data_IF_174345543699
#
_entry.id   IF_174345543699
#
_cell.length_a   1.000
_cell.length_b   1.000
_cell.length_c   1.000
_cell.angle_alpha   90.00
_cell.angle_beta   90.00
_cell.angle_gamma   90.00
#
_symmetry.space_group_name_H-M   'P 1'
#
loop_
_entity.id
_entity.type
_entity.pdbx_description
1 polymer ?
#
# COMPACT_ATOMS: atom_id res chain seq x y z
N UNK A 1 -48.00 22.52 -17.09
CA UNK A 1 -47.61 21.44 -16.17
C UNK A 1 -46.67 20.91 -17.34
N UNK A 2 -45.61 20.43 -17.02
CA UNK A 2 -44.18 20.05 -17.63
C UNK A 2 -43.32 19.35 -17.34
N UNK A 3 -43.57 18.10 -16.74
CA UNK A 3 -42.65 16.82 -16.07
C UNK A 3 -41.28 16.84 -16.85
N UNK A 4 -40.12 17.61 -16.06
CA UNK A 4 -38.75 17.60 -16.39
C UNK A 4 -38.17 15.74 -16.40
N UNK A 5 -38.02 14.97 -16.07
CA UNK A 5 -37.52 13.43 -16.06
C UNK A 5 -36.28 13.69 -15.97
N UNK A 6 -35.80 14.11 -14.94
CA UNK A 6 -34.27 13.54 -14.48
C UNK A 6 -33.76 11.94 -14.75
N UNK A 7 -32.69 12.31 -16.06
CA UNK A 7 -32.21 11.27 -15.92
C UNK A 7 -31.44 10.32 -15.20
N UNK A 8 -31.22 9.30 -14.86
CA UNK A 8 -30.44 8.38 -14.18
C UNK A 8 -29.14 8.72 -13.78
N UNK A 9 -29.15 9.30 -12.71
CA UNK A 9 -27.76 9.46 -12.30
C UNK A 9 -26.76 8.04 -12.37
N UNK A 10 -25.80 8.20 -13.87
CA UNK A 10 -24.60 7.01 -13.65
C UNK A 10 -23.73 7.15 -12.32
N UNK A 11 -24.26 6.10 -11.80
CA UNK A 11 -23.04 5.65 -10.44
C UNK A 11 -21.39 5.74 -11.17
N UNK A 12 -20.71 7.20 -10.88
CA UNK A 12 -19.41 7.10 -11.32
C UNK A 12 -18.90 5.95 -10.47
N UNK A 13 -17.80 4.49 -10.53
CA UNK A 13 -17.42 4.13 -10.10
C UNK A 13 -15.85 4.79 -9.52
N UNK A 14 -16.01 5.25 -8.68
CA UNK A 14 -15.09 5.58 -7.67
C UNK A 14 -13.77 4.59 -8.59
N UNK A 15 -12.52 5.34 -8.99
CA UNK A 15 -11.33 4.60 -9.20
C UNK A 15 -10.71 3.64 -8.10
N UNK A 16 -11.05 2.54 -7.76
CA UNK A 16 -10.49 1.33 -7.38
C UNK A 16 -9.34 1.93 -6.49
N UNK A 17 -9.73 1.54 -5.25
CA UNK A 17 -8.94 1.73 -3.67
C UNK A 17 -8.05 0.27 -3.39
N UNK A 18 -8.81 -0.63 -4.35
CA UNK A 18 -8.26 -2.13 -4.41
C UNK A 18 -6.54 -2.56 -4.17
N UNK A 19 -5.53 -1.13 -4.16
CA UNK A 19 -4.01 -1.34 -3.70
C UNK A 19 -4.13 -1.08 -2.25
N UNK A 20 -3.66 -2.48 -1.68
CA UNK A 20 -3.88 -2.31 0.02
C UNK A 20 -2.42 -1.74 0.03
N UNK A 21 -2.36 -0.61 1.20
CA UNK A 21 -1.09 0.13 1.31
C UNK A 21 -0.45 -0.94 2.42
N UNK A 22 1.03 -1.11 2.11
CA UNK A 22 2.28 -1.39 2.84
C UNK A 22 3.52 -0.58 2.85
N UNK A 23 3.56 -0.27 4.39
CA UNK A 23 4.62 0.50 5.09
C UNK A 23 6.31 -0.42 5.00
N UNK A 24 6.99 -0.21 4.68
CA UNK A 24 8.23 -1.39 4.67
C UNK A 24 9.58 -0.25 5.45
N UNK A 25 9.83 -0.42 7.00
CA UNK A 25 11.09 0.25 7.07
C UNK A 25 12.20 -0.46 6.86
N UNK A 26 12.88 0.81 6.26
CA UNK A 26 14.27 0.52 6.11
C UNK A 26 15.31 0.36 7.00
N UNK A 27 16.16 -0.36 6.93
CA UNK A 27 16.97 -0.96 7.62
C UNK A 27 18.25 0.34 8.63
N UNK A 28 18.81 -0.02 9.60
CA UNK A 28 19.59 1.23 10.24
C UNK A 28 20.39 1.61 10.11
N UNK A 29 20.43 3.02 9.53
CA UNK A 29 21.94 3.94 8.63
C UNK A 29 21.54 3.32 6.97
N UNK A 30 20.54 2.80 6.31
CA UNK A 30 20.36 2.68 5.48
C UNK A 30 19.57 4.40 4.44
N UNK A 31 19.78 4.42 3.48
CA UNK A 31 19.26 5.30 2.38
C UNK A 31 18.61 4.41 1.63
N UNK A 32 16.96 5.25 1.44
CA UNK A 32 16.50 4.45 0.02
C UNK A 32 16.99 4.58 -1.54
N UNK A 33 17.82 3.71 -2.17
CA UNK A 33 17.34 3.38 -3.55
C UNK A 33 16.30 4.25 -4.07
N UNK A 34 16.16 4.51 -5.73
CA UNK A 34 15.10 5.70 -6.04
C UNK A 34 14.45 4.72 -6.25
N UNK A 35 14.67 3.08 -6.80
CA UNK A 35 13.86 2.21 -7.14
C UNK A 35 13.21 0.60 -6.25
N UNK A 36 14.02 1.50 -5.42
CA UNK A 36 13.75 -0.24 -4.07
C UNK A 36 12.29 -0.70 -3.56
N UNK A 37 11.34 0.70 -3.53
CA UNK A 37 10.00 0.72 -3.60
C UNK A 37 9.32 -0.04 -4.35
N UNK A 38 9.70 0.18 -6.32
CA UNK A 38 9.19 -0.58 -7.21
C UNK A 38 9.30 -1.83 -7.13
N UNK A 39 10.95 -2.49 -7.10
CA UNK A 39 11.60 -3.56 -7.14
C UNK A 39 10.73 -4.66 -5.74
N UNK A 40 10.52 -3.46 -4.82
CA UNK A 40 9.74 -4.43 -3.40
C UNK A 40 8.16 -5.21 -3.85
N UNK A 41 7.36 -3.54 -4.49
CA UNK A 41 5.85 -3.78 -5.40
C UNK A 41 5.85 -5.60 -6.37
N UNK A 42 6.90 -5.32 -7.06
CA UNK A 42 6.96 -6.19 -8.24
C UNK A 42 7.32 -7.49 -7.37
N UNK A 43 8.19 -7.71 -6.63
CA UNK A 43 8.45 -8.71 -5.55
C UNK A 43 6.64 -9.49 -5.02
N UNK A 44 6.21 -8.44 -4.21
CA UNK A 44 4.92 -8.53 -3.82
C UNK A 44 4.14 -9.63 -4.87
N UNK A 45 3.82 -8.48 -5.64
CA UNK A 45 2.67 -9.27 -6.60
C UNK A 45 3.63 -10.69 -7.68
N UNK A 46 4.33 -11.12 -7.16
CA UNK A 46 4.63 -12.23 -7.40
C UNK A 46 4.44 -13.73 -6.43
N UNK A 47 4.10 -13.29 -5.36
CA UNK A 47 3.95 -13.81 -4.33
C UNK A 47 2.38 -13.67 -3.60
N UNK A 48 1.60 -12.36 -4.04
CA UNK A 48 0.31 -12.52 -3.36
C UNK A 48 -0.84 -11.84 -4.29
N UNK A 49 -1.73 -12.32 -4.15
CA UNK A 49 -3.04 -12.75 -5.21
C UNK A 49 -3.58 -10.86 -5.11
N UNK A 50 -3.15 -10.24 -4.27
CA UNK A 50 -3.41 -8.79 -4.07
C UNK A 50 -2.58 -7.65 -4.77
N UNK A 51 -2.79 -6.36 -5.04
CA UNK A 51 -2.18 -5.21 -5.35
C UNK A 51 -1.80 -4.11 -4.38
N UNK A 52 -0.66 -4.35 -4.04
CA UNK A 52 0.15 -3.32 -2.91
C UNK A 52 0.37 -1.85 -3.56
N UNK A 53 0.45 -1.42 -2.67
CA UNK A 53 1.26 0.08 -2.47
C UNK A 53 2.22 0.39 -1.38
N UNK A 54 3.45 0.18 -1.79
CA UNK A 54 4.73 -0.02 -0.99
C UNK A 54 5.09 1.43 -0.93
N UNK A 55 5.36 1.98 0.63
CA UNK A 55 5.79 3.18 0.95
C UNK A 55 7.02 2.84 1.51
N UNK A 56 8.06 3.28 1.57
CA UNK A 56 9.21 3.27 2.46
C UNK A 56 9.40 4.43 3.58
N UNK A 57 9.70 3.90 4.89
CA UNK A 57 9.73 4.96 5.77
C UNK A 57 11.18 4.24 7.18
N UNK A 58 11.51 5.72 7.50
CA UNK A 58 12.53 5.68 8.37
C UNK A 58 12.87 4.30 9.28
N UNK A 59 13.49 3.53 9.84
CA UNK A 59 13.81 2.78 10.85
C UNK A 59 13.43 3.49 12.40
N UNK A 60 12.28 2.60 13.30
CA UNK A 60 12.03 2.83 14.05
C UNK A 60 10.42 3.68 13.81
N UNK A 61 9.88 3.91 12.60
CA UNK A 61 8.88 4.40 12.51
C UNK A 61 7.71 3.36 12.69
N UNK A 62 7.68 1.88 12.72
CA UNK A 62 6.87 1.10 12.66
C UNK A 62 6.91 0.46 14.34
N UNK A 63 5.65 0.53 15.28
CA UNK A 63 5.64 0.12 16.58
C UNK A 63 6.30 -1.63 16.38
N UNK A 64 7.03 -1.68 17.19
CA UNK A 64 7.64 -3.06 17.52
C UNK A 64 6.45 -3.91 18.92
N UNK A 65 5.40 -4.70 18.41
CA UNK A 65 4.64 -5.57 19.21
C UNK A 65 5.99 -6.34 19.81
N UNK A 66 5.61 -6.68 20.87
CA UNK A 66 6.38 -7.66 21.17
C UNK A 66 6.67 -8.97 21.16
N UNK A 67 5.49 -9.39 19.67
CA UNK A 67 5.16 -10.36 19.09
C UNK A 67 5.79 -10.18 17.60
N UNK A 68 5.68 -8.89 17.05
CA UNK A 68 6.90 -8.96 15.62
C UNK A 68 8.04 -8.70 16.18
N UNK A 69 8.32 -8.35 17.58
CA UNK A 69 10.13 -8.69 17.57
C UNK A 69 10.88 -10.11 17.53
N UNK A 70 9.96 -11.15 17.62
CA UNK A 70 9.94 -12.35 17.01
C UNK A 70 10.83 -13.04 15.87
N UNK A 71 10.04 -11.76 14.99
CA UNK A 71 10.14 -12.05 13.53
C UNK A 71 11.12 -11.34 13.31
N UNK A 72 12.09 -10.52 14.13
CA UNK A 72 13.16 -9.77 13.02
C UNK A 72 15.27 -11.09 13.81
N UNK A 73 14.56 -11.68 14.58
CA UNK A 73 15.69 -12.25 14.80
C UNK A 73 15.92 -13.35 13.89
N UNK A 74 16.94 -13.71 12.84
CA UNK A 74 17.64 -15.08 12.07
C UNK A 74 18.56 -13.66 11.18
#
# INVERSE_FOLDING_TARGET
MSASVSAPQRMQRSPARWKLPAAVELARDASPEADLAEAIRERLRNVLVVQTRVGLVPWGTLGRSEYMSKLVER
#
